data_IF_210984243530
#
_entry.id   IF_210984243530
#
_cell.length_a   1.000
_cell.length_b   1.000
_cell.length_c   1.000
_cell.angle_alpha   90.00
_cell.angle_beta   90.00
_cell.angle_gamma   90.00
#
_symmetry.space_group_name_H-M   'P 1'
#
loop_
_entity.id
_entity.type
_entity.pdbx_description
1 polymer ?
#
# COMPACT_ATOMS: atom_id res chain seq x y z
N UNK A 1 0.43 -20.03 17.80
CA UNK A 1 -0.35 -19.65 16.32
C UNK A 1 1.00 -19.40 15.50
N UNK A 2 0.54 -19.41 13.78
CA UNK A 2 1.00 -18.89 12.99
C UNK A 2 0.30 -17.04 13.40
N UNK A 3 1.10 -16.07 12.79
CA UNK A 3 0.67 -14.82 12.74
C UNK A 3 -0.18 -14.73 11.35
N UNK A 4 -0.81 -13.62 10.70
CA UNK A 4 -1.67 -14.12 9.84
C UNK A 4 -1.22 -12.64 8.61
N UNK A 5 -1.20 -13.34 7.45
CA UNK A 5 -0.57 -12.17 6.38
C UNK A 5 -0.87 -11.30 6.65
N UNK A 6 -0.97 -10.44 6.06
CA UNK A 6 -1.09 -9.00 5.62
C UNK A 6 -1.13 -7.89 5.14
N UNK A 7 -2.32 -7.37 4.10
CA UNK A 7 -2.17 -6.64 2.98
C UNK A 7 -2.41 -4.95 3.24
N UNK A 8 -1.32 -4.19 2.50
CA UNK A 8 -1.80 -3.05 2.79
C UNK A 8 -2.72 -2.13 1.59
N UNK A 9 -3.48 -1.56 1.93
CA UNK A 9 -4.22 -0.65 0.72
C UNK A 9 -3.42 0.36 0.71
N UNK A 10 -3.24 0.63 -0.56
CA UNK A 10 -2.47 1.82 -1.30
C UNK A 10 -2.62 1.94 -2.27
N UNK A 11 -3.78 1.42 -2.94
CA UNK A 11 -5.01 1.77 -4.12
C UNK A 11 -5.49 3.40 -3.93
N UNK A 12 -6.64 3.38 -5.14
CA UNK A 12 -7.55 4.89 -5.14
C UNK A 12 -6.42 6.13 -5.42
N UNK A 13 -7.54 7.20 -5.97
CA UNK A 13 -7.42 8.02 -6.68
C UNK A 13 -6.57 9.24 -5.88
N UNK A 14 -6.61 9.17 -4.19
CA UNK A 14 -5.71 10.53 -4.49
C UNK A 14 -6.32 12.01 -4.20
N UNK A 15 -7.62 11.66 -4.30
CA UNK A 15 -8.38 13.16 -4.79
C UNK A 15 -7.84 14.18 -4.05
N UNK A 16 -8.16 13.64 -2.95
CA UNK A 16 -8.28 15.00 -1.21
C UNK A 16 -6.99 15.46 -1.33
N UNK A 17 -5.54 14.47 -2.08
CA UNK A 17 -4.29 15.50 -1.60
C UNK A 17 -3.90 15.00 -2.87
N UNK A 18 -5.07 15.90 -4.06
CA UNK A 18 -4.33 16.45 -5.41
C UNK A 18 -3.59 15.25 -6.17
N UNK A 19 -3.93 14.18 -5.97
CA UNK A 19 -3.77 12.76 -6.97
C UNK A 19 -2.89 12.25 -6.35
N UNK A 20 -2.12 11.41 -7.64
CA UNK A 20 -1.19 10.31 -7.13
C UNK A 20 -1.29 9.42 -6.05
N UNK A 21 0.18 9.24 -5.99
CA UNK A 21 0.13 7.84 -4.79
C UNK A 21 0.61 8.39 -3.64
N UNK A 22 -0.36 8.46 -2.78
CA UNK A 22 -0.78 8.88 -1.49
C UNK A 22 0.12 8.11 -0.22
N UNK A 23 0.78 6.94 -0.76
CA UNK A 23 1.11 6.33 0.25
C UNK A 23 2.86 6.60 0.36
N UNK A 24 3.47 7.17 -0.55
CA UNK A 24 4.90 7.92 -1.27
C UNK A 24 4.66 9.16 -0.73
N UNK A 25 3.71 10.30 -0.27
CA UNK A 25 3.67 11.35 0.37
C UNK A 25 4.88 11.43 1.56
N UNK A 26 5.44 12.28 2.01
CA UNK A 26 6.59 12.46 2.80
C UNK A 26 5.47 12.93 4.69
N UNK A 27 5.42 12.08 5.68
CA UNK A 27 5.63 12.45 6.26
C UNK A 27 6.12 12.74 7.80
N UNK A 28 6.42 13.52 8.17
CA UNK A 28 7.92 13.77 8.75
C UNK A 28 9.24 13.58 8.10
N UNK A 29 9.87 11.88 8.61
CA UNK A 29 11.07 12.00 7.96
C UNK A 29 10.80 10.53 7.04
N UNK A 30 9.81 9.72 7.48
CA UNK A 30 9.28 8.84 6.28
C UNK A 30 8.34 9.11 5.42
N UNK A 31 7.79 8.15 4.50
CA UNK A 31 6.49 8.35 3.64
C UNK A 31 5.24 7.64 4.55
N UNK A 32 4.29 8.23 4.12
CA UNK A 32 2.86 7.71 4.82
C UNK A 32 2.87 6.12 4.91
N UNK A 33 3.49 5.51 3.70
CA UNK A 33 3.34 3.98 3.16
C UNK A 33 4.91 3.54 4.34
N UNK A 34 5.85 3.98 4.71
CA UNK A 34 7.15 3.81 5.27
C UNK A 34 6.35 3.77 7.22
N UNK A 35 5.79 4.52 7.41
CA UNK A 35 5.01 4.62 9.14
C UNK A 35 4.09 3.54 8.83
N UNK A 36 3.38 2.95 8.20
CA UNK A 36 2.23 2.13 8.12
C UNK A 36 3.40 0.58 8.13
N UNK A 37 4.17 0.79 6.90
CA UNK A 37 5.12 -0.70 7.09
C UNK A 37 5.61 -0.67 8.83
N UNK A 38 6.43 0.01 8.93
CA UNK A 38 7.33 0.16 10.45
C UNK A 38 5.92 -0.60 11.48
N UNK A 39 4.76 0.28 11.67
CA UNK A 39 3.97 -0.19 12.42
C UNK A 39 3.22 -1.25 12.29
N UNK A 40 3.16 -2.06 11.51
CA UNK A 40 2.64 -3.26 10.75
C UNK A 40 3.35 -4.81 10.82
N UNK A 41 4.47 -4.28 10.41
CA UNK A 41 5.47 -5.48 9.99
C UNK A 41 5.96 -6.54 11.25
N UNK A 42 5.59 -5.85 12.74
CA UNK A 42 5.89 -6.98 13.91
C UNK A 42 4.54 -7.74 14.16
N UNK A 43 3.54 -7.32 13.55
CA UNK A 43 2.03 -8.08 13.31
C UNK A 43 1.40 -9.14 12.92
N UNK A 44 2.38 -9.54 11.43
CA UNK A 44 2.18 -10.53 10.50
C UNK A 44 3.19 -11.26 9.80
N UNK A 45 2.92 -12.28 9.44
CA UNK A 45 4.05 -13.33 9.42
C UNK A 45 4.71 -13.12 7.26
N UNK A 46 3.61 -12.55 6.78
CA UNK A 46 4.32 -11.85 5.37
C UNK A 46 3.04 -10.61 5.27
N UNK A 47 3.62 -10.00 4.27
CA UNK A 47 3.02 -8.64 3.49
C UNK A 47 3.19 -8.59 2.30
N UNK A 48 1.76 -7.81 1.48
CA UNK A 48 2.00 -7.34 0.15
C UNK A 48 0.95 -5.83 0.66
N UNK A 49 1.26 -5.37 -0.90
CA UNK A 49 0.98 -3.96 -1.11
C UNK A 49 -0.05 -4.38 -2.16
N UNK A 50 -1.43 -3.91 -1.74
CA UNK A 50 -2.16 -3.39 -2.82
C UNK A 50 -2.54 -2.38 -3.46
N UNK A 51 -2.38 -2.21 -4.89
CA UNK A 51 -1.82 -0.90 -5.72
C UNK A 51 -1.95 -1.17 -7.38
N UNK A 52 -3.03 -0.20 -7.41
CA UNK A 52 -2.87 -0.01 -9.01
C UNK A 52 -1.79 0.87 -9.78
N UNK A 53 -1.98 0.29 -10.98
CA UNK A 53 -0.52 1.51 -11.87
C UNK A 53 0.42 0.62 -11.96
N UNK A 54 1.40 1.55 -12.20
CA UNK A 54 2.83 0.66 -12.23
C UNK A 54 3.19 0.16 -10.87
N UNK A 55 3.92 -0.86 -10.68
CA UNK A 55 4.25 -1.77 -9.82
C UNK A 55 5.88 -1.38 -9.22
N UNK A 56 6.43 -0.52 -10.03
CA UNK A 56 7.75 -0.14 -9.88
C UNK A 56 7.89 1.08 -8.92
N UNK A 57 6.83 2.11 -9.12
CA UNK A 57 6.83 2.94 -7.70
C UNK A 57 7.28 2.41 -6.32
N UNK A 58 7.08 1.18 -6.06
CA UNK A 58 6.84 0.25 -5.06
C UNK A 58 8.18 -0.58 -5.00
N UNK A 59 8.96 -0.49 -5.60
CA UNK A 59 10.01 -1.64 -5.85
C UNK A 59 10.88 -1.26 -4.21
N UNK A 60 11.06 0.09 -3.90
CA UNK A 60 12.12 0.50 -3.04
C UNK A 60 10.98 -0.24 -1.26
N UNK A 61 10.24 -0.70 -1.76
CA UNK A 61 9.71 -1.59 -0.19
C UNK A 61 9.72 -2.70 -0.06
N UNK A 62 10.75 -3.45 -0.95
CA UNK A 62 10.97 -4.96 -1.09
C UNK A 62 9.19 -6.13 -0.51
N UNK A 63 8.14 -5.04 -1.08
CA UNK A 63 7.23 -6.29 -0.98
C UNK A 63 6.13 -6.19 -2.29
N UNK A 64 5.55 -7.77 -2.73
CA UNK A 64 4.58 -7.94 -3.89
C UNK A 64 3.73 -6.69 -3.75
N UNK A 65 3.54 -6.00 -5.14
CA UNK A 65 2.68 -5.44 -5.79
C UNK A 65 1.23 -6.13 -6.03
N UNK A 66 0.38 -6.19 -5.46
CA UNK A 66 -1.53 -6.66 -6.22
C UNK A 66 -1.93 -5.31 -6.40
N UNK A 67 -2.34 -5.71 -7.99
CA UNK A 67 -3.31 -5.15 -8.44
C UNK A 67 -5.02 -5.41 -7.84
N UNK A 68 -6.12 -4.57 -8.26
CA UNK A 68 -7.07 -4.78 -7.99
C UNK A 68 -7.69 -5.63 -9.02
N UNK A 69 -8.28 -6.31 -8.38
CA UNK A 69 -9.53 -7.68 -9.96
C UNK A 69 -10.26 -6.67 -10.92
N UNK A 70 -10.70 -5.79 -10.31
CA UNK A 70 -11.75 -5.45 -11.37
C UNK A 70 -11.26 -3.56 -11.38
N UNK A 71 -11.43 -3.37 -12.19
CA UNK A 71 -11.17 -1.90 -13.21
C UNK A 71 -12.26 -0.94 -12.65
N UNK A 72 -11.64 -0.04 -12.60
CA UNK A 72 -12.18 1.62 -12.35
C UNK A 72 -12.38 1.82 -10.86
N UNK A 73 -12.03 1.43 -10.14
CA UNK A 73 -11.24 1.67 -8.43
C UNK A 73 -12.73 1.64 -7.95
N UNK A 74 -13.67 0.16 -7.87
CA UNK A 74 -14.77 0.43 -7.18
C UNK A 74 -14.58 0.60 -5.40
N UNK A 75 -13.50 1.06 -4.60
CA UNK A 75 -13.61 1.07 -3.91
C UNK A 75 -12.42 -0.01 -2.80
N UNK A 76 -12.07 -0.14 -1.68
CA UNK A 76 -11.45 -0.83 -0.77
C UNK A 76 -11.88 -2.58 -0.72
N UNK A 77 -13.32 -2.86 -1.34
CA UNK A 77 -13.27 -4.29 -1.38
C UNK A 77 -13.12 -4.63 -3.18
N UNK A 78 -12.22 -3.91 -3.95
CA UNK A 78 -12.00 -4.01 -5.34
C UNK A 78 -11.04 -5.64 -5.20
#
# INVERSE_FOLDING_TARGET
>A
MKAPVGVILAGGQATRMGGGDKGLLKLGTSTILGHVIERFSPQVDAMALNANGDPDRFQGSGMPVLPDSFSGFPGPLA
#
